data_IF_260920281199
#
_entry.id   IF_260920281199
#
_cell.length_a   1.000
_cell.length_b   1.000
_cell.length_c   1.000
_cell.angle_alpha   90.00
_cell.angle_beta   90.00
_cell.angle_gamma   90.00
#
_symmetry.space_group_name_H-M   'P 1'
#
loop_
_entity.id
_entity.type
_entity.pdbx_description
1 polymer ?
#
# COMPACT_ATOMS: atom_id res chain seq x y z
N UNK A 1 54.62 43.19 -1.27
CA UNK A 1 54.58 42.41 -0.14
C UNK A 1 53.15 41.61 -0.09
N UNK A 2 53.13 40.06 -0.91
CA UNK A 2 53.85 39.10 -0.67
C UNK A 2 53.46 38.06 0.50
N UNK A 3 52.92 37.33 1.07
CA UNK A 3 53.45 36.09 0.46
C UNK A 3 52.45 34.91 0.22
N UNK A 4 52.25 34.26 -0.77
CA UNK A 4 52.37 32.70 -1.62
C UNK A 4 52.44 31.75 -0.80
N UNK A 5 51.70 30.48 -1.39
CA UNK A 5 51.91 29.18 -1.84
C UNK A 5 50.55 28.75 -2.71
N UNK A 6 50.56 28.72 -4.14
CA UNK A 6 51.33 27.38 -4.49
C UNK A 6 50.35 26.23 -3.91
N UNK A 7 49.73 25.85 -5.03
CA UNK A 7 49.78 24.77 -5.59
C UNK A 7 48.98 23.11 -4.72
N UNK A 8 48.01 22.80 -5.66
CA UNK A 8 47.26 21.37 -6.00
C UNK A 8 45.55 20.65 -5.69
N UNK A 9 45.43 20.40 -6.95
CA UNK A 9 44.65 18.51 -6.69
C UNK A 9 43.27 18.92 -6.05
N UNK A 10 42.20 19.38 -7.12
CA UNK A 10 41.04 18.69 -7.07
C UNK A 10 40.80 16.95 -7.06
N UNK A 11 40.50 16.44 -6.23
CA UNK A 11 40.05 15.44 -5.78
C UNK A 11 38.44 15.28 -6.03
N UNK A 12 38.35 14.33 -6.96
CA UNK A 12 36.75 13.85 -7.59
C UNK A 12 35.96 13.43 -6.57
N UNK A 13 35.74 13.98 -5.57
CA UNK A 13 34.39 13.67 -4.98
C UNK A 13 33.27 13.86 -5.57
N UNK A 14 32.73 12.36 -5.81
CA UNK A 14 31.75 12.21 -6.76
C UNK A 14 30.88 12.56 -5.82
N UNK A 15 29.73 13.23 -5.79
CA UNK A 15 28.93 13.85 -5.15
C UNK A 15 27.45 12.68 -5.52
N UNK A 16 27.32 11.29 -4.59
CA UNK A 16 26.39 10.76 -4.76
C UNK A 16 25.46 11.67 -3.99
N UNK A 17 24.30 11.98 -4.64
CA UNK A 17 23.40 12.40 -4.50
C UNK A 17 22.64 11.89 -3.35
N UNK A 18 22.52 11.84 -2.58
CA UNK A 18 21.02 10.85 -1.67
C UNK A 18 20.14 11.45 -2.16
N UNK A 19 19.58 10.85 -3.14
CA UNK A 19 18.07 11.10 -3.81
C UNK A 19 17.44 10.77 -2.50
N UNK A 20 16.92 11.93 -2.32
CA UNK A 20 15.72 12.30 -1.06
C UNK A 20 14.03 10.95 -1.78
N UNK A 21 13.67 10.04 -0.99
CA UNK A 21 13.22 9.27 -0.79
C UNK A 21 12.20 9.77 -1.12
N UNK A 22 11.12 10.15 -2.08
CA UNK A 22 10.19 10.63 -2.07
C UNK A 22 8.95 10.39 -1.03
N UNK A 23 8.39 11.52 -0.37
CA UNK A 23 7.70 11.19 0.94
C UNK A 23 6.47 10.65 1.03
N UNK A 24 6.36 10.07 -0.30
CA UNK A 24 4.61 8.79 -0.27
C UNK A 24 5.09 7.77 -0.73
N UNK A 25 6.52 7.47 -0.75
CA UNK A 25 7.46 6.13 -1.26
C UNK A 25 7.15 5.19 0.10
N UNK A 26 5.83 4.08 -0.08
CA UNK A 26 5.85 3.24 1.21
C UNK A 26 7.18 2.87 1.92
N UNK A 27 7.94 1.98 2.41
CA UNK A 27 8.92 1.53 2.69
C UNK A 27 8.82 0.08 1.97
N UNK A 28 9.71 -0.30 1.37
CA UNK A 28 10.10 -1.17 0.44
C UNK A 28 9.52 -2.39 0.86
N UNK A 29 9.99 -2.64 2.10
CA UNK A 29 9.49 -3.72 2.99
C UNK A 29 7.97 -4.29 3.30
N UNK A 30 7.31 -2.99 3.22
CA UNK A 30 5.81 -3.08 3.65
C UNK A 30 5.64 -3.40 2.14
N UNK A 31 5.56 -3.28 1.12
CA UNK A 31 5.83 -3.37 -0.13
C UNK A 31 5.87 -4.41 -0.36
N UNK A 32 6.81 -5.20 -0.04
CA UNK A 32 7.25 -6.50 0.08
C UNK A 32 6.42 -7.82 0.65
N UNK A 33 5.72 -6.99 1.77
CA UNK A 33 4.86 -7.95 2.52
C UNK A 33 3.27 -7.91 1.95
N UNK A 34 3.12 -6.78 1.38
CA UNK A 34 1.87 -6.85 0.61
C UNK A 34 2.04 -7.85 -0.76
N UNK A 35 3.16 -7.38 -1.73
CA UNK A 35 3.67 -8.47 -2.75
C UNK A 35 3.50 -9.50 -2.46
N UNK A 36 3.63 -10.35 -1.08
CA UNK A 36 3.99 -11.76 -0.58
C UNK A 36 2.69 -11.93 -0.76
N UNK A 37 1.76 -10.89 0.22
CA UNK A 37 0.30 -11.60 0.75
C UNK A 37 0.23 -11.81 -0.84
N UNK A 38 -0.93 -10.85 -1.52
CA UNK A 38 -0.41 -10.98 -3.14
C UNK A 38 -0.48 -12.12 -3.99
N UNK A 39 0.82 -12.58 -3.81
CA UNK A 39 1.19 -13.66 -4.40
C UNK A 39 0.40 -15.05 -3.79
N UNK A 40 -0.02 -14.75 -2.83
CA UNK A 40 0.13 -16.24 -1.69
C UNK A 40 -1.63 -16.34 -1.88
N UNK A 41 -2.11 -15.08 -2.52
CA UNK A 41 -4.07 -15.41 -2.18
C UNK A 41 -4.05 -15.24 -4.24
N UNK A 42 -3.80 -16.74 -4.17
CA UNK A 42 -3.87 -16.76 -5.68
C UNK A 42 -5.53 -16.76 -6.56
N UNK A 43 -6.62 -16.65 -5.57
CA UNK A 43 -8.20 -16.73 -5.72
C UNK A 43 -8.72 -15.44 -5.72
N UNK A 44 -7.79 -14.11 -5.16
CA UNK A 44 -7.87 -12.93 -4.59
C UNK A 44 -9.18 -12.80 -3.93
N UNK A 45 -8.79 -13.27 -2.55
CA UNK A 45 -9.61 -13.23 -1.35
C UNK A 45 -9.46 -12.31 -0.54
N UNK A 46 -8.35 -11.58 -0.45
CA UNK A 46 -7.96 -10.55 0.17
C UNK A 46 -7.84 -9.28 -0.16
N UNK A 47 -8.25 -9.35 -1.65
CA UNK A 47 -8.85 -8.25 -2.23
C UNK A 47 -10.15 -8.24 -2.23
N UNK A 48 -10.76 -8.97 -2.66
CA UNK A 48 -12.39 -8.96 -2.12
C UNK A 48 -12.39 -8.85 -0.74
N UNK A 49 -12.10 -9.31 -0.04
CA UNK A 49 -12.27 -8.61 1.62
C UNK A 49 -11.77 -7.12 1.94
N UNK A 50 -10.92 -6.60 1.27
CA UNK A 50 -10.26 -5.56 1.29
C UNK A 50 -11.25 -4.41 0.82
N UNK A 51 -12.20 -5.11 -0.99
CA UNK A 51 -13.31 -4.61 -0.97
C UNK A 51 -14.40 -4.03 -0.24
N UNK A 52 -14.51 -5.42 0.43
CA UNK A 52 -15.51 -5.13 1.39
C UNK A 52 -15.76 -4.57 2.57
N UNK A 53 -14.59 -4.59 3.09
CA UNK A 53 -14.09 -2.98 4.02
C UNK A 53 -14.45 -2.08 3.57
N UNK A 54 -14.01 -1.67 2.54
CA UNK A 54 -14.00 -0.34 1.41
C UNK A 54 -15.25 0.34 1.40
N UNK A 55 -16.65 -0.65 1.73
CA UNK A 55 -17.87 -0.31 1.74
C UNK A 55 -18.32 0.36 2.87
N UNK A 56 -17.93 0.19 3.87
CA UNK A 56 -18.04 0.26 5.31
C UNK A 56 -16.91 1.32 5.82
N UNK A 57 -17.37 2.57 6.45
CA UNK A 57 -16.76 3.50 7.06
C UNK A 57 -16.07 3.26 8.25
N UNK A 58 -14.73 3.99 8.72
CA UNK A 58 -14.18 3.73 9.59
C UNK A 58 -14.35 3.42 10.80
N UNK A 59 -15.73 4.02 11.34
CA UNK A 59 -16.58 4.43 12.63
C UNK A 59 -17.21 3.13 12.95
N UNK A 60 -17.80 2.18 11.68
CA UNK A 60 -18.76 0.61 11.91
C UNK A 60 -17.66 -0.47 11.84
N UNK A 61 -16.13 -0.51 11.88
CA UNK A 61 -15.79 -1.47 11.84
C UNK A 61 -14.90 -1.71 13.23
N UNK A 62 -14.33 -3.03 13.51
CA UNK A 62 -14.09 -3.40 14.08
C UNK A 62 -12.59 -4.28 14.53
N UNK A 63 -12.15 -4.99 15.45
CA UNK A 63 -10.69 -5.77 14.90
C UNK A 63 -9.81 -5.44 14.14
N UNK A 64 -9.54 -6.34 13.30
CA UNK A 64 -8.96 -6.37 12.50
C UNK A 64 -9.09 -5.78 11.05
N UNK A 65 -10.56 -5.44 10.91
CA UNK A 65 -11.11 -4.97 9.53
C UNK A 65 -10.64 -3.49 9.98
N UNK A 66 -10.75 -3.09 11.00
CA UNK A 66 -10.31 -1.64 11.69
C UNK A 66 -8.99 -1.01 11.37
N UNK A 67 -8.27 -1.70 11.74
CA UNK A 67 -6.63 -1.82 11.47
C UNK A 67 -6.76 -1.70 10.08
N UNK A 68 -7.13 -2.93 9.14
CA UNK A 68 -6.69 -3.13 7.65
C UNK A 68 -7.35 -1.56 7.01
N UNK A 69 -8.71 -1.52 7.12
CA UNK A 69 -8.61 0.16 6.71
C UNK A 69 -8.03 1.35 7.11
N UNK A 70 -7.82 1.20 7.97
CA UNK A 70 -6.63 2.73 8.73
C UNK A 70 -4.78 2.47 7.62
N UNK A 71 -4.80 1.16 7.32
CA UNK A 71 -3.21 1.07 6.08
C UNK A 71 -3.62 1.78 5.05
N UNK A 72 -5.04 1.67 4.53
CA UNK A 72 -5.63 2.23 3.29
C UNK A 72 -6.06 4.11 3.06
N UNK A 73 -6.13 4.61 4.47
CA UNK A 73 -6.45 5.65 4.88
C UNK A 73 -5.53 7.34 4.54
N UNK A 74 -4.19 7.02 4.76
CA UNK A 74 -3.95 7.93 4.69
C UNK A 74 -3.03 8.11 3.26
N UNK A 75 -3.57 7.74 2.28
CA UNK A 75 -3.32 7.79 1.05
C UNK A 75 -4.47 8.65 -0.06
N UNK A 76 -4.50 10.27 0.65
CA UNK A 76 -4.98 10.60 -0.30
C UNK A 76 -4.42 10.92 -0.84
N UNK A 77 -3.40 10.72 -1.68
CA UNK A 77 -2.81 10.74 -2.64
C UNK A 77 -2.49 9.18 -3.83
N UNK A 78 -3.71 9.03 -4.67
CA UNK A 78 -3.87 8.64 -5.66
C UNK A 78 -2.61 8.00 -6.51
N UNK A 79 -1.55 8.56 -6.49
CA UNK A 79 -0.03 8.12 -7.01
C UNK A 79 0.72 7.03 -6.35
N UNK A 80 0.02 6.10 -5.45
CA UNK A 80 0.43 4.99 -4.87
C UNK A 80 0.49 3.89 -6.42
N UNK A 81 1.47 3.66 -6.62
CA UNK A 81 2.22 2.99 -8.13
C UNK A 81 1.27 2.39 -8.36
N UNK A 82 0.61 2.67 -9.91
CA UNK A 82 -0.66 1.69 -10.23
C UNK A 82 0.00 0.26 -10.26
N UNK A 83 1.26 -0.26 -10.03
CA UNK A 83 1.70 -1.17 -10.48
C UNK A 83 2.41 -2.24 -9.19
N UNK A 84 1.95 -1.26 -8.09
CA UNK A 84 2.49 -2.39 -6.58
C UNK A 84 1.47 -2.95 -5.98
N UNK A 85 1.89 -4.12 -5.70
CA UNK A 85 1.08 -4.91 -4.71
C UNK A 85 -0.09 -3.83 -4.24
N UNK A 86 0.58 -3.38 -2.94
CA UNK A 86 -0.18 -2.38 -2.18
C UNK A 86 -1.29 -1.50 -3.09
N UNK A 87 -0.82 -0.70 -4.40
CA UNK A 87 -1.50 -0.36 -5.37
C UNK A 87 -3.11 -1.36 -5.60
N UNK A 88 -3.00 -2.02 -5.71
CA UNK A 88 -3.78 -3.28 -5.90
C UNK A 88 -4.64 -3.45 -4.70
N UNK A 89 -4.43 -3.38 -3.78
CA UNK A 89 -5.34 -3.34 -2.31
C UNK A 89 -6.33 -2.05 -2.41
N UNK A 90 -4.90 -1.16 -2.28
CA UNK A 90 -6.25 0.16 -2.23
C UNK A 90 -7.12 0.34 -3.33
N UNK A 91 -6.63 -0.12 -4.47
CA UNK A 91 -7.78 -0.18 -5.36
C UNK A 91 -8.59 -0.71 -5.41
N UNK A 92 -9.16 -1.88 -4.49
CA UNK A 92 -9.75 -2.74 -4.05
C UNK A 92 -10.66 -1.81 -3.50
N UNK A 93 -9.93 -1.71 -2.21
CA UNK A 93 -10.78 -0.55 -0.94
C UNK A 93 -11.84 -0.06 -1.98
N UNK A 94 -10.86 1.05 -2.59
CA UNK A 94 -11.29 2.13 -3.49
C UNK A 94 -13.26 1.29 -3.82
N UNK A 95 -12.71 0.75 -4.96
CA UNK A 95 -13.34 0.25 -5.43
C UNK A 95 -14.98 -0.20 -4.83
N UNK A 96 -14.86 -0.85 -3.10
CA UNK A 96 -15.78 -0.91 -2.50
C UNK A 96 -16.11 0.22 -2.04
N UNK A 97 -15.64 1.35 -1.69
CA UNK A 97 -16.30 2.68 -1.15
C UNK A 97 -17.07 3.62 -2.25
N UNK A 98 -16.21 3.25 -3.72
CA UNK A 98 -17.08 3.40 -4.60
C UNK A 98 -18.54 2.59 -4.91
N UNK A 99 -19.00 1.67 -4.04
CA UNK A 99 -20.52 0.98 -4.14
C UNK A 99 -20.29 -0.12 -5.03
N UNK A 100 -19.18 -0.09 -5.53
CA UNK A 100 -19.16 -1.31 -6.38
C UNK A 100 -19.16 -2.96 -6.10
N UNK A 101 -19.65 -4.17 -6.63
CA UNK A 101 -20.35 -4.91 -6.28
C UNK A 101 -18.67 -6.41 -6.40
N UNK A 102 -18.11 -5.94 -4.93
CA UNK A 102 -17.26 -6.63 -4.48
C UNK A 102 -16.47 -8.10 -4.93
N UNK A 103 -18.38 -8.89 -5.16
CA UNK A 103 -18.63 -10.04 -5.78
C UNK A 103 -17.82 -10.68 -7.12
N UNK A 104 -18.85 -9.73 -7.78
CA UNK A 104 -18.51 -9.98 -9.22
C UNK A 104 -17.30 -8.99 -9.49
N UNK A 105 -16.25 -8.22 -9.24
CA UNK A 105 -14.89 -7.70 -9.18
C UNK A 105 -14.35 -8.70 -8.82
N UNK A 106 -14.65 -9.62 -7.80
CA UNK A 106 -13.30 -10.74 -7.51
C UNK A 106 -14.33 -12.00 -7.18
N UNK A 107 -14.63 -12.77 -8.80
CA UNK A 107 -15.38 -14.11 -8.61
C UNK A 107 -14.66 -14.70 -8.60
N UNK A 108 -13.26 -15.12 -8.34
CA UNK A 108 -12.26 -16.66 -7.93
C UNK A 108 -12.50 -16.68 -6.75
N UNK A 109 -12.41 -15.40 -5.80
CA UNK A 109 -12.82 -16.35 -4.36
C UNK A 109 -14.18 -17.03 -4.08
N UNK A 110 -14.19 -18.24 -3.77
CA UNK A 110 -14.80 -18.82 -3.52
C UNK A 110 -15.89 -18.99 -1.92
N UNK A 111 -14.93 -18.13 -1.05
CA UNK A 111 -15.16 -17.67 0.23
C UNK A 111 -16.56 -17.11 0.14
N UNK A 112 -17.35 -17.64 1.54
CA UNK A 112 -18.19 -16.41 1.64
C UNK A 112 -17.63 -15.29 2.09
N UNK A 113 -18.50 -14.16 1.65
CA UNK A 113 -17.87 -12.48 1.89
C UNK A 113 -18.08 -12.36 3.46
N UNK A 114 -19.66 -12.85 3.47
CA UNK A 114 -19.90 -12.67 5.07
C UNK A 114 -18.94 -12.83 6.29
N UNK A 115 -18.63 -14.23 6.25
CA UNK A 115 -17.84 -15.22 6.93
C UNK A 115 -16.67 -14.42 7.15
N UNK A 116 -15.81 -13.73 5.70
CA UNK A 116 -14.65 -13.61 5.53
C UNK A 116 -15.03 -11.85 6.29
N UNK A 117 -15.66 -11.55 6.12
CA UNK A 117 -15.90 -9.96 6.63
C UNK A 117 -15.86 -10.55 8.58
N UNK A 118 -16.67 -11.19 8.74
CA UNK A 118 -17.26 -11.55 10.55
C UNK A 118 -15.89 -11.81 11.51
N UNK A 119 -15.00 -12.63 10.28
CA UNK A 119 -13.98 -13.16 11.30
C UNK A 119 -12.52 -11.58 11.27
N UNK A 120 -12.63 -10.81 10.34
CA UNK A 120 -11.16 -9.91 10.32
C UNK A 120 -12.33 -9.01 11.67
N UNK A 121 -13.62 -8.71 11.63
CA UNK A 121 -14.31 -7.60 12.75
C UNK A 121 -14.56 -8.01 14.10
N UNK A 122 -14.17 -9.48 14.21
CA UNK A 122 -14.13 -10.12 15.82
C UNK A 122 -12.93 -10.74 16.21
N UNK A 123 -11.83 -10.62 15.76
CA UNK A 123 -10.62 -10.75 15.65
C UNK A 123 -9.80 -9.36 15.93
#
# INVERSE_FOLDING_TARGET
>A
NGLFFSDQIFPIFGRRKRQAIPENELDPRVEDLFHTALVSDSNNCGLRLVCQIGKHPQSSLSGHAKNLQAVFNNDRKESAVRDSAHGAYLTARNLGRDGGDCNALFPRCTQNPDMLMSIFQNM
#
